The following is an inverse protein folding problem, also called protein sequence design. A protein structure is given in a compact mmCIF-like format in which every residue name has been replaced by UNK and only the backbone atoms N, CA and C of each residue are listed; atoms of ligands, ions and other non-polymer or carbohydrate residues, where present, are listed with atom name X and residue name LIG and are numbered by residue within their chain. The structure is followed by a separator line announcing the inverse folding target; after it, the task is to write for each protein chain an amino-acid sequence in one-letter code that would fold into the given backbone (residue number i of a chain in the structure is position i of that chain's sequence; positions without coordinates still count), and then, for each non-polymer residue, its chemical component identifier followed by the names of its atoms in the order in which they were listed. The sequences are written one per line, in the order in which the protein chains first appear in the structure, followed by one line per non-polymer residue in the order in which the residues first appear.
data_IF_301336391662
#
_entry.id   IF_301336391662
#
_cell.length_a   1.000
_cell.length_b   1.000
_cell.length_c   1.000
_cell.angle_alpha   90.00
_cell.angle_beta   90.00
_cell.angle_gamma   90.00
#
_symmetry.space_group_name_H-M   'P 1'
#
loop_
_entity.id
_entity.type
_entity.pdbx_description
1 polymer ?
#
# COMPACT_ATOMS: atom_id res chain seq x y z
N UNK A 1 15.73 17.40 2.68
CA UNK A 1 15.15 15.81 2.55
C UNK A 1 14.18 15.38 3.53
N UNK A 2 13.41 16.14 3.47
CA UNK A 2 12.38 15.48 4.91
C UNK A 2 11.47 14.61 4.30
N UNK A 3 10.78 14.14 5.03
CA UNK A 3 10.95 12.21 4.61
C UNK A 3 9.55 11.82 5.95
N UNK A 4 8.00 11.99 5.69
CA UNK A 4 7.30 11.79 6.54
C UNK A 4 6.40 10.89 6.43
N UNK A 5 6.18 9.72 7.18
CA UNK A 5 4.85 8.82 6.71
C UNK A 5 3.33 9.11 8.05
N UNK A 6 2.70 9.41 7.08
CA UNK A 6 1.24 9.21 7.86
C UNK A 6 0.28 8.44 7.84
N UNK A 7 -0.58 8.07 8.50
CA UNK A 7 -1.37 6.62 8.33
C UNK A 7 -2.49 7.54 7.30
N UNK A 8 -3.02 6.78 5.91
CA UNK A 8 -3.88 7.12 5.03
C UNK A 8 -4.92 7.64 5.40
N UNK A 9 -5.83 8.92 5.40
CA UNK A 9 -6.93 9.35 5.43
C UNK A 9 -7.58 9.64 4.40
N UNK A 10 -9.03 10.12 5.04
CA UNK A 10 -10.00 10.29 3.74
C UNK A 10 -9.39 11.11 2.95
N UNK A 11 -8.70 12.16 3.37
CA UNK A 11 -8.83 13.01 2.48
C UNK A 11 -7.68 12.71 1.45
N UNK A 12 -6.71 11.87 1.54
CA UNK A 12 -5.73 11.26 0.49
C UNK A 12 -6.20 10.14 -0.17
N UNK A 13 -7.52 9.96 -0.49
CA UNK A 13 -8.24 8.97 -1.23
C UNK A 13 -8.58 9.67 -2.89
N UNK A 14 -8.17 10.70 -3.09
CA UNK A 14 -8.45 11.00 -4.45
C UNK A 14 -7.02 10.88 -5.15
N UNK A 15 -5.78 11.45 -4.38
CA UNK A 15 -3.99 10.90 -4.45
C UNK A 15 -4.19 9.47 -4.72
N UNK A 16 -4.44 8.66 -4.01
CA UNK A 16 -3.70 7.26 -3.57
C UNK A 16 -4.96 6.43 -4.96
N UNK A 17 -6.00 6.73 -5.64
CA UNK A 17 -6.95 6.19 -6.37
C UNK A 17 -6.27 6.74 -7.67
N UNK A 18 -5.91 7.62 -7.82
CA UNK A 18 -5.43 8.52 -9.02
C UNK A 18 -4.08 7.74 -9.36
N UNK A 19 -2.96 7.28 -8.31
CA UNK A 19 -1.54 6.65 -8.63
C UNK A 19 -2.63 4.79 -8.63
N UNK A 20 -3.37 4.29 -8.27
CA UNK A 20 -3.87 3.32 -8.05
C UNK A 20 -4.24 2.87 -9.78
N UNK A 21 -5.11 4.36 -10.62
CA UNK A 21 -5.60 4.42 -11.74
C UNK A 21 -4.53 4.41 -12.81
N UNK A 22 -2.98 4.68 -12.83
CA UNK A 22 -2.06 4.47 -13.16
C UNK A 22 -1.79 3.14 -14.01
N UNK A 23 -1.49 3.71 -15.60
CA UNK A 23 -1.27 2.14 -16.08
C UNK A 23 0.24 0.84 -15.67
N UNK A 24 1.28 1.85 -14.66
CA UNK A 24 2.28 1.17 -14.72
C UNK A 24 2.58 0.84 -13.41
N UNK A 25 1.37 1.47 -12.66
CA UNK A 25 0.60 0.79 -11.16
C UNK A 25 -0.05 -0.28 -11.25
N UNK A 26 -1.22 -0.64 -12.21
CA UNK A 26 -2.08 -1.30 -12.52
C UNK A 26 -1.57 -2.99 -13.01
N UNK A 27 -0.36 -3.19 -13.24
CA UNK A 27 0.89 -3.99 -14.18
C UNK A 27 0.61 -4.66 -12.64
N UNK A 28 1.58 -4.31 -11.25
CA UNK A 28 2.18 -5.10 -10.29
C UNK A 28 0.79 -5.02 -9.18
N UNK A 29 0.09 -3.85 -9.07
CA UNK A 29 -0.87 -3.73 -8.03
C UNK A 29 -2.64 -3.80 -8.35
N UNK A 30 -2.80 -4.76 -7.62
CA UNK A 30 -4.26 -5.22 -7.34
C UNK A 30 -4.79 -3.97 -7.21
N UNK A 31 -5.67 -3.67 -8.51
CA UNK A 31 -7.16 -2.73 -8.69
C UNK A 31 -8.13 -2.74 -8.68
N UNK A 32 -8.35 -3.93 -8.00
CA UNK A 32 -9.94 -4.55 -8.02
C UNK A 32 -11.00 -3.67 -7.10
N UNK A 33 -12.08 -3.89 -6.92
CA UNK A 33 -12.94 -2.87 -6.42
C UNK A 33 -12.69 -3.13 -4.88
N UNK A 34 -12.76 -4.70 -4.22
CA UNK A 34 -12.64 -5.22 -3.57
C UNK A 34 -11.16 -4.38 -2.45
N UNK A 35 -10.34 -4.67 -3.09
CA UNK A 35 -9.22 -3.88 -2.62
C UNK A 35 -9.23 -2.14 -2.76
N UNK A 36 -9.91 -1.19 -3.10
CA UNK A 36 -10.04 0.06 -3.04
C UNK A 36 -11.29 -0.09 -2.18
N UNK A 37 -12.18 -0.41 -2.08
CA UNK A 37 -13.27 -0.61 -0.94
C UNK A 37 -12.24 -0.81 0.64
N UNK A 38 -11.49 -1.94 0.59
CA UNK A 38 -10.49 -1.98 1.90
C UNK A 38 -10.07 -0.76 1.97
N UNK A 39 -9.16 -0.10 1.32
CA UNK A 39 -8.79 0.94 1.31
C UNK A 39 -9.29 2.42 2.36
N UNK A 40 -10.82 2.56 1.64
CA UNK A 40 -11.75 3.64 1.84
C UNK A 40 -11.91 3.10 3.45
N UNK A 41 -12.31 1.98 4.02
CA UNK A 41 -13.00 1.52 5.22
C UNK A 41 -11.58 1.49 6.19
N UNK A 42 -10.44 1.21 5.79
CA UNK A 42 -9.58 2.06 6.47
C UNK A 42 -9.73 3.44 6.88
N UNK A 43 -9.66 4.22 5.55
CA UNK A 43 -9.46 5.57 5.80
C UNK A 43 -10.47 5.83 6.60
N UNK A 44 -11.82 5.58 6.55
CA UNK A 44 -12.96 5.58 7.38
C UNK A 44 -12.67 5.61 8.87
N UNK A 45 -12.20 5.06 9.78
CA UNK A 45 -11.52 4.28 10.66
C UNK A 45 -12.19 3.13 10.84
N UNK A 46 -11.92 2.31 10.19
CA UNK A 46 -12.61 0.34 10.26
C UNK A 46 -13.69 0.41 11.08
N UNK A 47 -14.98 1.23 10.24
CA UNK A 47 -16.55 1.17 11.08
C UNK A 47 -16.94 -0.25 10.52
N UNK A 48 -16.65 -0.50 9.36
CA UNK A 48 -17.42 -1.60 8.46
C UNK A 48 -16.08 -3.01 8.54
N UNK A 49 -16.28 -4.25 7.69
CA UNK A 49 -15.64 -5.35 7.61
C UNK A 49 -14.76 -5.11 6.30
N UNK A 50 -13.28 -5.65 6.14
CA UNK A 50 -13.17 -5.88 5.47
C UNK A 50 -13.33 -6.78 3.71
N UNK A 51 -13.74 -6.33 3.16
CA UNK A 51 -14.43 -7.68 1.76
C UNK A 51 -13.32 -8.13 0.85
N UNK A 52 -12.27 -7.37 0.45
CA UNK A 52 -11.34 -8.16 -0.10
C UNK A 52 -10.02 -8.78 1.21
N UNK A 53 -10.18 -8.93 2.29
CA UNK A 53 -9.05 -9.62 3.30
C UNK A 53 -9.79 -10.49 4.45
N UNK A 54 -11.41 -10.36 4.51
CA UNK A 54 -12.26 -11.10 5.60
C UNK A 54 -12.00 -10.82 6.92
N UNK A 55 -11.77 -9.91 7.41
CA UNK A 55 -11.42 -9.37 8.60
C UNK A 55 -9.61 -10.16 8.96
N UNK A 56 -9.40 -10.99 8.31
CA UNK A 56 -8.14 -11.60 8.52
C UNK A 56 -6.80 -11.03 8.50
N UNK A 57 -6.74 -10.21 7.92
CA UNK A 57 -5.00 -9.06 7.94
C UNK A 57 -5.70 -8.01 8.30
N UNK A 58 -4.97 -7.67 9.53
CA UNK A 58 -4.49 -6.25 9.78
C UNK A 58 -4.09 -5.17 8.78
N UNK A 59 -4.90 -4.42 7.68
CA UNK A 59 -4.02 -4.31 6.81
C UNK A 59 -4.08 -2.35 7.27
N UNK A 60 -2.55 -1.92 7.58
CA UNK A 60 -2.79 -0.28 7.60
C UNK A 60 -1.96 0.31 6.36
N UNK A 61 -2.92 1.53 5.81
CA UNK A 61 -2.26 2.10 5.34
C UNK A 61 -1.26 3.45 5.49
N UNK A 62 -0.53 3.56 5.00
CA UNK A 62 0.31 4.96 4.98
C UNK A 62 0.63 5.76 3.90
N UNK A 63 0.51 7.10 3.71
CA UNK A 63 0.91 7.98 2.79
C UNK A 63 2.78 8.43 3.20
N UNK A 64 3.54 8.49 2.45
CA UNK A 64 4.84 8.55 2.42
C UNK A 64 4.51 9.97 1.66
N UNK A 65 5.27 11.18 2.23
CA UNK A 65 5.54 12.68 1.72
C UNK A 65 6.61 12.76 1.83
N UNK A 66 7.42 13.58 0.71
CA UNK A 66 8.80 14.21 0.22
C UNK A 66 8.93 15.57 0.67
N UNK A 67 8.95 16.49 1.03
CA UNK A 67 9.10 17.75 1.12
C UNK A 67 7.70 18.17 1.15
N UNK A 68 6.70 17.27 2.18
CA UNK A 68 5.03 17.16 2.01
C UNK A 68 4.48 17.20 0.81
N UNK A 69 4.84 16.79 -0.16
CA UNK A 69 4.27 15.93 -1.32
C UNK A 69 4.41 14.76 -1.45
N UNK A 70 2.86 14.26 -1.40
CA UNK A 70 2.44 12.81 -1.59
C UNK A 70 3.15 11.94 -2.47
N UNK A 71 4.47 11.20 -2.17
CA UNK A 71 5.32 10.10 -3.41
C UNK A 71 5.25 9.00 -3.25
N UNK A 72 4.46 8.14 -2.25
CA UNK A 72 4.54 6.84 -1.92
C UNK A 72 3.56 6.26 -1.14
N UNK A 73 2.67 5.21 -1.34
CA UNK A 73 1.55 4.54 -0.37
C UNK A 73 2.26 3.83 -0.33
N UNK A 74 2.25 2.80 0.91
CA UNK A 74 2.77 1.67 2.20
C UNK A 74 1.83 1.04 2.84
N UNK A 75 1.48 -0.17 2.44
CA UNK A 75 0.69 -0.91 3.03
C UNK A 75 1.85 -2.05 3.81
N UNK A 76 0.97 -1.86 5.25
CA UNK A 76 1.84 -2.89 6.58
C UNK A 76 0.50 -4.29 6.72
N UNK A 77 0.74 -5.42 6.89
CA UNK A 77 -0.05 -6.09 7.36
C UNK A 77 0.45 -7.13 8.52
N UNK A 78 0.25 -7.25 9.23
CA UNK A 78 0.91 -8.68 10.22
C UNK A 78 0.95 -9.99 10.03
N UNK A 79 1.86 -10.67 9.36
CA UNK A 79 1.96 -12.16 8.68
C UNK A 79 1.30 -13.21 10.18
N UNK A 80 0.27 -13.68 10.37
CA UNK A 80 -0.66 -14.83 11.08
C UNK A 80 0.44 -16.38 10.56
N UNK A 81 0.80 -17.24 11.78
CA UNK A 81 1.46 -18.04 11.64
C UNK A 81 1.14 -19.12 10.67
N UNK A 82 -0.44 -19.51 10.70
CA UNK A 82 -1.16 -20.32 10.05
C UNK A 82 -1.52 -19.96 8.68
N UNK A 83 -1.27 -19.13 8.15
CA UNK A 83 -1.24 -18.65 6.70
C UNK A 83 -0.53 -19.54 6.10
N UNK A 84 -1.12 -19.69 4.76
CA UNK A 84 -0.36 -20.17 3.74
C UNK A 84 0.38 -19.20 2.98
N UNK A 85 1.66 -19.60 3.73
CA UNK A 85 2.74 -18.44 3.44
C UNK A 85 3.92 -18.86 2.66
N UNK A 86 4.68 -18.72 2.00
CA UNK A 86 6.49 -19.42 1.56
C UNK A 86 6.69 -19.99 2.25
N UNK A 87 7.09 -21.23 1.81
CA UNK A 87 8.13 -21.63 3.13
C UNK A 87 9.79 -20.75 3.43
N UNK A 88 10.18 -20.26 2.77
CA UNK A 88 11.06 -19.28 2.69
C UNK A 88 10.66 -17.92 4.13
N UNK A 89 9.35 -18.08 3.97
CA UNK A 89 8.83 -16.47 5.00
C UNK A 89 8.84 -17.38 6.28
N UNK A 90 8.01 -18.65 6.56
CA UNK A 90 7.96 -19.35 7.41
C UNK A 90 9.19 -19.52 8.17
N UNK A 91 10.69 -20.20 7.86
CA UNK A 91 12.11 -20.16 7.96
C UNK A 91 12.77 -19.23 8.72
N UNK A 92 12.11 -18.19 8.56
CA UNK A 92 12.54 -16.50 8.90
C UNK A 92 11.48 -15.63 9.54
N UNK A 93 10.22 -16.00 9.73
CA UNK A 93 8.95 -15.82 10.89
C UNK A 93 9.95 -15.05 12.15
N UNK A 94 9.63 -14.19 12.87
CA UNK A 94 10.11 -14.05 14.19
C UNK A 94 9.59 -14.57 15.02
N UNK A 95 10.64 -15.15 15.75
CA UNK A 95 10.20 -16.39 16.80
C UNK A 95 9.99 -15.69 18.27
N UNK A 96 9.90 -14.40 18.62
CA UNK A 96 9.52 -13.38 19.68
C UNK A 96 8.96 -12.10 19.28
N UNK A 97 8.16 -12.25 18.69
CA UNK A 97 7.32 -11.05 18.13
C UNK A 97 6.93 -11.31 17.15
N UNK A 98 5.82 -10.30 16.14
CA UNK A 98 5.19 -10.40 14.90
C UNK A 98 6.00 -10.36 13.78
N UNK A 99 5.46 -10.69 12.72
CA UNK A 99 6.32 -10.22 11.62
C UNK A 99 4.65 -9.75 10.82
N UNK A 100 5.59 -8.77 9.71
CA UNK A 100 5.10 -7.92 9.15
C UNK A 100 5.32 -7.71 7.56
N UNK A 101 4.57 -8.04 6.82
CA UNK A 101 4.92 -7.78 5.25
C UNK A 101 4.91 -6.13 4.94
N UNK A 102 5.85 -5.77 4.19
CA UNK A 102 5.50 -3.94 3.89
C UNK A 102 5.26 -4.30 2.11
N UNK A 103 4.26 -3.76 1.52
CA UNK A 103 4.19 -3.22 0.21
C UNK A 103 4.35 -2.04 0.05
N UNK A 104 4.76 -1.09 -1.16
CA UNK A 104 5.08 0.22 -1.26
C UNK A 104 4.56 0.00 -2.74
N UNK A 105 3.86 1.00 -3.17
CA UNK A 105 3.50 1.93 -4.31
C UNK A 105 4.10 2.89 -4.47
N UNK A 106 5.23 3.11 -4.94
CA UNK A 106 5.61 4.40 -5.69
C UNK A 106 5.25 5.44 -7.06
N UNK A 107 4.53 6.59 -6.70
CA UNK A 107 3.83 7.62 -7.30
C UNK A 107 4.91 8.20 -8.75
N UNK A 108 5.97 8.14 -8.75
CA UNK A 108 6.88 8.18 -9.44
C UNK A 108 6.78 7.72 -10.81
N UNK A 109 6.57 8.52 -12.29
CA UNK A 109 6.33 7.97 -13.15
C UNK A 109 7.91 8.90 -13.96
N UNK A 110 8.38 8.05 -14.26
CA UNK A 110 10.07 8.15 -15.37
C UNK A 110 9.20 8.50 -16.26
N UNK A 111 9.09 9.95 -16.89
CA UNK A 111 8.78 10.22 -18.14
C UNK A 111 9.96 10.10 -19.00
N UNK A 112 10.24 9.47 -19.99
CA UNK A 112 11.52 9.76 -21.26
C UNK A 112 11.70 11.45 -21.24
N UNK A 113 11.98 11.95 -21.01
CA UNK A 113 12.29 13.36 -21.63
C UNK A 113 12.56 12.90 -23.24
N UNK A 114 12.12 13.57 -24.04
CA UNK A 114 12.32 13.78 -25.53
C UNK A 114 13.84 13.63 -25.67
N UNK A 115 14.41 13.01 -26.40
CA UNK A 115 15.95 12.66 -26.49
C UNK A 115 15.72 13.67 -28.00
N UNK A 116 16.31 15.08 -27.17
CA UNK A 116 16.57 16.26 -28.31
C UNK A 116 17.61 15.42 -29.22
N UNK A 117 17.13 15.05 -30.37
CA UNK A 117 17.91 14.27 -31.91
C UNK A 117 18.11 16.14 -32.41
N UNK A 118 19.51 16.36 -31.47
CA UNK A 118 20.53 17.38 -32.57
C UNK A 118 20.44 16.81 -33.83
#
# INVERSE_FOLDING_TARGET
MNLIFKPATIRDKEIIFNWLDKPYIQEFWDNSPEHKEDIIIFMSGRKEKYPYCNDEHDYHYWLGLIEDDPSCLIITSQIMPEEDIPQIWKDNLSKTGNSNTLDFLISYERTTLPIDTD
#
